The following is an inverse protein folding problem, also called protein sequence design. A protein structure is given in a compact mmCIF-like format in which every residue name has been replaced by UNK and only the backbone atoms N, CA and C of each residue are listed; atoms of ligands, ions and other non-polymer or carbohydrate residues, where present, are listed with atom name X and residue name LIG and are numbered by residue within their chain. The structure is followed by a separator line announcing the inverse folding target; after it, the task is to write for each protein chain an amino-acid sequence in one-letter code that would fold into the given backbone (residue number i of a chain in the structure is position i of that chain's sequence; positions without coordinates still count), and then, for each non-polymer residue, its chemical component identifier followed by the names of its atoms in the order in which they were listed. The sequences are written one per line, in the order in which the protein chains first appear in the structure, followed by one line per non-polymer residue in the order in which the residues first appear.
data_IF_884287465145
#
_entry.id   IF_884287465145
#
_cell.length_a   1.000
_cell.length_b   1.000
_cell.length_c   1.000
_cell.angle_alpha   90.00
_cell.angle_beta   90.00
_cell.angle_gamma   90.00
#
_symmetry.space_group_name_H-M   'P 1'
#
loop_
_entity.id
_entity.type
_entity.pdbx_description
1 polymer ?
#
# COMPACT_ATOMS: atom_id res chain seq x y z
N UNK A 1 -10.56 -1.04 6.26
CA UNK A 1 -10.60 -2.48 4.70
C UNK A 1 -10.07 -1.99 3.94
N UNK A 2 -9.50 -3.15 2.77
CA UNK A 2 -8.72 -2.72 1.69
C UNK A 2 -8.96 -3.55 0.98
N UNK A 3 -8.39 -3.59 -0.66
CA UNK A 3 -8.43 -4.66 -1.06
C UNK A 3 -7.35 -4.79 -2.10
N UNK A 4 -7.04 -5.90 -2.76
CA UNK A 4 -5.83 -6.17 -3.33
C UNK A 4 -4.69 -6.50 -2.66
N UNK A 5 -4.23 -7.79 -2.45
CA UNK A 5 -3.21 -8.54 -2.07
C UNK A 5 -1.90 -8.82 -3.03
N UNK A 6 -2.30 -8.02 -3.75
CA UNK A 6 -0.90 -7.97 -5.06
C UNK A 6 0.69 -7.67 -4.19
N UNK A 7 1.30 -6.98 -5.34
CA UNK A 7 2.65 -6.67 -5.22
C UNK A 7 2.47 -5.49 -3.97
N UNK A 8 1.93 -4.37 -3.58
CA UNK A 8 1.99 -3.26 -3.13
C UNK A 8 0.63 -3.56 -2.14
N UNK A 9 -0.64 -3.98 -2.52
CA UNK A 9 -1.48 -4.29 -1.37
C UNK A 9 -1.21 -5.28 -0.47
N UNK A 10 -0.22 -6.12 -0.56
CA UNK A 10 -0.17 -7.30 0.06
C UNK A 10 0.86 -6.48 1.13
N UNK A 11 1.32 -5.95 1.24
CA UNK A 11 1.98 -4.78 2.41
C UNK A 11 1.19 -4.39 3.60
N UNK A 12 -0.41 -4.47 3.22
CA UNK A 12 -1.01 -3.04 3.93
C UNK A 12 -1.30 -4.01 5.51
N UNK A 13 -1.92 -5.22 5.50
CA UNK A 13 -2.38 -5.75 6.66
C UNK A 13 -1.30 -6.06 7.51
N UNK A 14 0.50 -6.38 7.13
CA UNK A 14 1.11 -6.19 8.09
C UNK A 14 1.74 -4.95 8.65
N UNK A 15 1.27 -3.41 7.74
CA UNK A 15 1.24 -2.27 7.96
C UNK A 15 0.39 -1.78 9.01
N UNK A 16 -0.79 -2.14 8.73
CA UNK A 16 -1.98 -1.88 9.91
C UNK A 16 -1.55 -3.10 11.09
N UNK A 17 -1.35 -4.01 11.03
CA UNK A 17 -0.84 -4.61 12.66
C UNK A 17 0.28 -4.15 13.16
N UNK A 18 1.42 -3.65 12.65
CA UNK A 18 2.15 -3.18 13.20
C UNK A 18 2.21 -1.70 14.10
N UNK A 19 0.79 -1.31 14.01
CA UNK A 19 -0.06 0.00 13.93
C UNK A 19 -0.85 -0.48 15.31
N UNK A 20 -0.69 -1.85 15.77
CA UNK A 20 -1.99 -2.44 16.64
C UNK A 20 -3.32 -2.54 15.76
N UNK A 21 -3.63 -2.67 14.39
CA UNK A 21 -4.81 -2.11 14.49
C UNK A 21 -5.78 -3.78 13.59
N UNK A 22 -6.52 -3.34 12.90
CA UNK A 22 -7.13 -4.69 12.49
C UNK A 22 -7.86 -4.55 10.78
N UNK A 23 -7.20 -5.45 9.85
CA UNK A 23 -7.25 -5.31 9.16
C UNK A 23 -8.46 -6.21 8.13
N UNK A 24 -9.09 -5.80 7.26
CA UNK A 24 -9.93 -6.92 6.49
C UNK A 24 -9.47 -6.64 5.17
N UNK A 25 -8.65 -7.49 4.27
CA UNK A 25 -8.16 -7.25 3.37
C UNK A 25 -8.78 -8.12 2.03
N UNK A 26 -9.67 -7.65 1.16
CA UNK A 26 -10.49 -8.46 0.40
C UNK A 26 -9.86 -8.65 -1.30
N UNK A 27 -9.56 -9.58 -1.53
CA UNK A 27 -9.11 -10.51 -2.55
C UNK A 27 -9.53 -11.13 -3.25
N UNK A 28 -9.71 -11.74 -4.72
CA UNK A 28 -10.15 -12.52 -5.50
C UNK A 28 -9.41 -13.56 -5.87
N UNK A 29 -8.39 -13.51 -5.29
CA UNK A 29 -7.36 -14.59 -5.74
C UNK A 29 -6.75 -15.22 -4.40
N UNK A 30 -7.25 -16.73 -4.07
CA UNK A 30 -7.14 -17.00 -2.78
C UNK A 30 -5.43 -17.67 -3.12
N UNK A 31 -4.97 -17.41 -4.05
CA UNK A 31 -3.53 -17.84 -4.02
C UNK A 31 -2.51 -16.41 -3.41
N UNK A 32 -3.51 -15.59 -3.81
CA UNK A 32 -2.45 -14.48 -3.05
C UNK A 32 -2.90 -14.27 -1.77
N UNK A 33 -4.34 -14.83 -1.06
CA UNK A 33 -4.15 -14.52 0.46
C UNK A 33 -3.64 -15.72 1.28
N UNK A 34 -3.50 -17.06 0.42
CA UNK A 34 -2.29 -18.12 1.33
C UNK A 34 -1.16 -17.49 1.08
N UNK A 35 -0.51 -17.05 0.12
CA UNK A 35 1.19 -15.97 0.21
C UNK A 35 0.83 -15.40 1.22
N UNK A 36 -0.03 -14.88 1.81
CA UNK A 36 0.01 -13.71 2.56
C UNK A 36 0.20 -14.60 4.08
N UNK A 37 -0.85 -15.40 4.45
CA UNK A 37 -0.65 -16.39 5.39
C UNK A 37 0.51 -16.91 5.42
N UNK A 38 1.39 -17.49 4.58
CA UNK A 38 2.67 -18.11 4.16
C UNK A 38 3.75 -17.14 4.96
N UNK A 39 4.00 -15.84 4.21
CA UNK A 39 4.48 -14.88 4.72
C UNK A 39 4.39 -13.75 6.04
N UNK A 40 3.38 -14.46 6.48
CA UNK A 40 2.93 -13.93 8.08
C UNK A 40 2.50 -12.34 7.77
N UNK A 41 1.92 -11.86 6.21
CA UNK A 41 1.48 -10.62 6.52
C UNK A 41 -0.18 -10.63 6.73
N UNK A 42 -0.47 -11.83 6.59
CA UNK A 42 -2.26 -12.24 6.67
C UNK A 42 -2.26 -13.41 7.91
N UNK A 43 -3.39 -13.16 9.28
CA UNK A 43 -3.22 -14.14 10.56
C UNK A 43 -4.05 -14.91 10.06
N UNK A 44 -5.24 -14.67 9.40
CA UNK A 44 -6.56 -15.34 8.57
C UNK A 44 -6.92 -15.16 7.81
N UNK A 45 -7.71 -16.18 6.94
CA UNK A 45 -9.07 -16.22 5.87
C UNK A 45 -9.95 -16.72 6.00
N UNK A 46 -10.77 -16.08 5.53
CA UNK A 46 -12.41 -16.70 5.66
C UNK A 46 -13.11 -16.10 4.01
N UNK A 47 -14.34 -16.53 4.38
CA UNK A 47 -15.04 -16.60 2.66
C UNK A 47 -16.38 -15.67 2.60
N UNK A 48 -16.76 -15.65 4.04
CA UNK A 48 -17.70 -14.29 4.16
C UNK A 48 -17.42 -13.46 4.85
N UNK A 49 -18.46 -11.93 4.42
CA UNK A 49 -18.13 -10.59 4.92
C UNK A 49 -18.47 -10.77 6.92
N UNK A 50 -19.83 -11.87 6.76
CA UNK A 50 -20.47 -11.94 8.02
C UNK A 50 -19.22 -12.69 8.82
N UNK A 51 -18.23 -13.68 8.83
CA UNK A 51 -17.20 -14.15 9.11
C UNK A 51 -16.21 -13.04 9.77
N UNK A 52 -15.72 -12.37 8.38
CA UNK A 52 -14.66 -11.11 8.58
C UNK A 52 -15.56 -10.49 9.54
N UNK A 53 -16.36 -9.77 9.96
CA UNK A 53 -17.53 -8.71 10.85
C UNK A 53 -16.90 -9.57 12.44
N UNK A 54 -17.44 -10.73 12.51
CA UNK A 54 -17.15 -11.59 13.55
C UNK A 54 -16.27 -11.65 14.43
N UNK A 55 -15.00 -11.69 13.25
CA UNK A 55 -13.77 -11.95 13.87
C UNK A 55 -13.05 -10.47 14.15
N UNK A 56 -13.25 -9.42 13.61
CA UNK A 56 -12.61 -8.24 13.18
C UNK A 56 -13.41 -7.47 14.78
N UNK A 57 -14.86 -7.94 15.16
CA UNK A 57 -15.23 -7.38 16.16
C UNK A 57 -14.89 -8.16 17.34
N UNK A 58 -14.59 -9.41 17.46
CA UNK A 58 -14.03 -10.01 18.29
C UNK A 58 -12.80 -9.60 18.99
N UNK A 59 -12.32 -9.20 17.76
CA UNK A 59 -10.31 -8.81 18.40
C UNK A 59 -10.57 -7.06 18.72
N UNK A 60 -11.45 -6.44 17.99
CA UNK A 60 -12.08 -4.55 19.02
C UNK A 60 -11.86 -5.24 20.01
N UNK A 61 -12.75 -5.68 20.76
CA UNK A 61 -13.75 -6.05 21.86
C UNK A 61 -12.47 -6.34 23.29
N UNK A 62 -11.41 -7.46 22.62
CA UNK A 62 -10.27 -7.95 23.25
C UNK A 62 -8.87 -6.90 23.05
N UNK A 63 -9.07 -5.76 22.09
CA UNK A 63 -8.05 -5.16 21.65
C UNK A 63 -6.79 -5.68 21.36
N UNK A 64 -7.08 -6.38 20.31
CA UNK A 64 -6.23 -7.40 19.51
C UNK A 64 -5.51 -7.05 18.41
N UNK A 65 -4.77 -6.77 17.59
CA UNK A 65 -4.09 -6.67 16.25
C UNK A 65 -4.72 -7.96 15.49
N UNK A 66 -4.91 -8.04 14.16
CA UNK A 66 -5.65 -8.96 13.19
C UNK A 66 -5.51 -8.63 12.22
N UNK A 67 -4.94 -9.57 11.07
CA UNK A 67 -5.40 -9.33 9.81
C UNK A 67 -6.04 -10.43 9.35
N UNK A 68 -7.18 -10.27 8.17
CA UNK A 68 -7.99 -10.98 7.70
C UNK A 68 -7.89 -10.88 6.40
N UNK A 69 -7.97 -11.75 5.57
CA UNK A 69 -8.21 -11.83 4.17
C UNK A 69 -9.18 -12.92 3.89
N UNK A 70 -10.15 -11.86 3.39
CA UNK A 70 -11.75 -11.91 2.86
C UNK A 70 -11.81 -11.99 1.30
N UNK A 71 -11.93 -13.21 1.34
CA UNK A 71 -12.25 -14.11 -0.30
C UNK A 71 -13.71 -13.41 -0.87
N UNK A 72 -13.13 -12.49 -1.75
CA UNK A 72 -14.53 -11.98 -2.84
C UNK A 72 -13.78 -10.83 -3.72
N UNK A 73 -15.19 -10.15 -4.39
CA UNK A 73 -14.80 -8.94 -4.95
C UNK A 73 -15.17 -7.70 -4.44
N UNK A 74 -14.13 -6.88 -4.25
CA UNK A 74 -14.46 -5.65 -3.47
C UNK A 74 -15.56 -4.77 -4.16
N UNK A 75 -15.91 -4.92 -5.57
CA UNK A 75 -17.24 -4.40 -5.85
C UNK A 75 -18.04 -5.12 -5.59
N UNK A 76 -18.49 -5.96 -5.51
CA UNK A 76 -19.66 -6.97 -4.24
C UNK A 76 -19.62 -6.41 -2.68
N UNK A 77 -18.21 -6.88 -2.64
CA UNK A 77 -18.33 -6.62 -0.61
C UNK A 77 -18.28 -5.53 -0.27
N UNK A 78 -17.86 -4.30 -0.80
CA UNK A 78 -17.85 -3.06 -0.32
C UNK A 78 -19.43 -2.63 -0.26
N UNK A 79 -19.95 -2.71 -1.15
CA UNK A 79 -21.61 -2.29 -1.50
C UNK A 79 -22.42 -3.06 -0.17
N UNK A 80 -22.02 -4.31 0.19
CA UNK A 80 -22.57 -5.19 0.75
C UNK A 80 -22.63 -4.19 2.10
N UNK A 81 -21.07 -4.34 2.93
CA UNK A 81 -20.56 -3.18 3.91
C UNK A 81 -22.06 -1.71 4.40
N UNK A 82 -21.80 -1.26 3.10
CA UNK A 82 -22.74 -0.22 3.12
C UNK A 82 -24.47 -0.49 3.45
N UNK A 83 -24.87 -1.55 2.85
CA UNK A 83 -25.94 -2.18 2.70
C UNK A 83 -25.86 -2.82 4.96
N UNK A 84 -25.20 -3.50 4.74
CA UNK A 84 -25.50 -4.01 6.35
C UNK A 84 -25.16 -2.86 7.65
N UNK A 85 -24.84 -1.36 6.57
CA UNK A 85 -24.23 -0.07 7.91
C UNK A 85 -22.82 -0.93 8.72
N UNK A 86 -22.17 -1.11 8.21
CA UNK A 86 -20.82 -1.63 8.67
C UNK A 86 -19.76 -0.84 8.23
N UNK A 87 -19.28 0.01 8.90
CA UNK A 87 -18.77 1.25 8.72
C UNK A 87 -17.30 1.16 9.52
N UNK A 88 -16.25 1.20 8.43
CA UNK A 88 -14.75 0.79 8.92
C UNK A 88 -14.27 2.17 8.82
N UNK A 89 -13.31 2.01 10.03
CA UNK A 89 -12.61 3.49 10.40
C UNK A 89 -12.28 4.34 9.57
N UNK A 90 -11.32 2.93 9.18
CA UNK A 90 -10.71 3.74 7.09
C UNK A 90 -11.10 2.59 6.53
N UNK A 91 -10.94 3.13 4.79
CA UNK A 91 -11.27 2.73 3.62
C UNK A 91 -10.11 3.23 2.79
N UNK A 92 -9.46 2.00 1.98
CA UNK A 92 -9.31 2.17 0.65
C UNK A 92 -8.84 1.08 0.08
N UNK A 93 -8.23 1.67 -1.07
CA UNK A 93 -8.10 0.14 -2.13
C UNK A 93 -6.88 0.29 -2.84
N UNK A 94 -6.24 -1.05 -3.41
CA UNK A 94 -5.15 -1.31 -3.85
C UNK A 94 -5.30 -2.50 -4.94
N UNK A 95 -6.46 -2.40 -5.99
CA UNK A 95 -6.51 -3.87 -6.87
C UNK A 95 -5.81 -3.21 -7.81
N UNK A 96 -5.58 -3.88 -8.80
CA UNK A 96 -5.18 -2.91 -10.68
C UNK A 96 -5.67 -2.80 -10.89
N UNK A 97 -6.63 -1.95 -10.67
CA UNK A 97 -7.39 -0.85 -11.56
C UNK A 97 -6.92 0.19 -12.23
N UNK A 98 -5.61 0.22 -12.23
CA UNK A 98 -5.26 0.66 -13.69
C UNK A 98 -4.74 0.09 -15.23
N UNK A 99 -5.11 -1.07 -14.55
CA UNK A 99 -4.88 -1.70 -16.16
C UNK A 99 -6.60 -2.87 -16.09
N UNK A 100 -7.60 -2.43 -16.94
CA UNK A 100 -9.19 -3.19 -17.36
C UNK A 100 -9.37 -4.18 -17.74
N UNK A 101 -8.09 -4.25 -18.33
CA UNK A 101 -8.11 -5.61 -19.07
C UNK A 101 -7.49 -6.77 -18.72
N UNK A 102 -6.14 -6.86 -17.77
CA UNK A 102 -5.46 -7.87 -17.22
C UNK A 102 -4.74 -7.57 -15.83
N UNK A 103 -5.40 -6.63 -14.93
CA UNK A 103 -5.85 -6.07 -14.33
C UNK A 103 -6.55 -6.17 -12.64
N UNK A 104 -7.85 -5.45 -13.33
CA UNK A 104 -9.18 -5.91 -12.57
C UNK A 104 -9.89 -6.74 -12.59
N UNK A 105 -10.46 -7.55 -11.88
CA UNK A 105 -11.29 -8.70 -12.25
C UNK A 105 -12.91 -7.77 -11.94
N UNK A 106 -14.01 -8.00 -12.65
CA UNK A 106 -15.57 -7.20 -13.13
C UNK A 106 -15.93 -8.50 -12.12
N UNK A 107 -16.97 -7.93 -11.24
CA UNK A 107 -18.14 -8.42 -10.30
C UNK A 107 -18.58 -9.49 -10.71
N UNK A 108 -19.20 -10.72 -9.95
CA UNK A 108 -20.36 -11.47 -10.30
C UNK A 108 -20.07 -12.36 -11.18
N UNK A 109 -18.82 -12.43 -11.21
CA UNK A 109 -17.78 -13.36 -12.07
C UNK A 109 -16.86 -14.31 -11.47
N UNK A 110 -16.35 -15.38 -11.64
CA UNK A 110 -15.42 -16.64 -11.30
C UNK A 110 -14.25 -16.01 -11.64
N UNK A 111 -13.44 -16.21 -11.09
CA UNK A 111 -11.60 -16.19 -11.68
C UNK A 111 -11.91 -16.98 -13.04
N UNK A 112 -12.58 -17.73 -12.98
CA UNK A 112 -12.28 -19.07 -14.89
C UNK A 112 -13.45 -18.10 -14.99
N UNK A 113 -14.35 -17.41 -14.98
CA UNK A 113 -15.20 -17.15 -15.98
C UNK A 113 -14.97 -15.53 -16.47
N UNK A 114 -14.27 -14.69 -15.45
CA UNK A 114 -13.55 -13.67 -16.24
C UNK A 114 -12.48 -14.05 -16.99
N UNK A 115 -11.58 -15.27 -17.07
CA UNK A 115 -10.33 -15.36 -17.68
C UNK A 115 -11.28 -15.61 -19.09
N UNK A 116 -12.01 -16.77 -19.16
CA UNK A 116 -12.19 -16.53 -20.64
C UNK A 116 -13.42 -16.08 -21.09
N UNK A 117 -14.01 -14.94 -20.46
CA UNK A 117 -14.71 -14.06 -21.14
C UNK A 117 -13.37 -12.93 -21.58
N UNK A 118 -12.57 -12.79 -20.34
CA UNK A 118 -11.54 -12.22 -21.43
C UNK A 118 -10.60 -12.09 -22.44
N UNK A 119 -10.23 -13.69 -22.82
CA UNK A 119 -10.52 -14.26 -23.76
C UNK A 119 -11.10 -14.65 -24.90
N UNK A 120 -12.51 -14.60 -24.97
CA UNK A 120 -13.58 -14.57 -25.56
C UNK A 120 -14.12 -13.00 -26.38
N UNK A 121 -13.86 -12.49 -25.54
CA UNK A 121 -14.34 -10.99 -25.70
C UNK A 121 -13.89 -10.00 -24.99
N UNK A 122 -13.00 -9.57 -25.33
CA UNK A 122 -12.06 -8.16 -23.86
C UNK A 122 -12.84 -7.09 -24.03
N UNK A 123 -13.77 -6.87 -25.50
CA UNK A 123 -14.44 -5.09 -25.17
C UNK A 123 -15.78 -5.54 -23.94
N UNK A 124 -16.62 -6.66 -24.02
CA UNK A 124 -17.27 -7.29 -23.15
C UNK A 124 -16.32 -6.87 -21.57
N UNK A 125 -15.31 -7.99 -21.24
CA UNK A 125 -14.59 -7.70 -20.29
C UNK A 125 -14.62 -6.15 -20.17
N UNK A 126 -13.52 -5.36 -20.65
CA UNK A 126 -13.47 -4.37 -20.28
C UNK A 126 -14.82 -3.30 -19.72
N UNK A 127 -15.55 -3.48 -20.69
CA UNK A 127 -16.91 -2.62 -20.51
C UNK A 127 -17.32 -3.13 -18.87
N UNK A 128 -17.65 -4.35 -18.34
CA UNK A 128 -17.48 -4.75 -17.43
C UNK A 128 -17.14 -4.81 -16.01
N UNK A 129 -15.42 -4.46 -16.26
CA UNK A 129 -14.45 -4.21 -15.30
C UNK A 129 -14.40 -2.67 -15.12
N UNK A 130 -15.10 -1.97 -16.19
CA UNK A 130 -15.51 0.26 -15.81
C UNK A 130 -16.69 -0.38 -15.13
N UNK A 131 -17.74 -0.90 -15.57
CA UNK A 131 -19.11 -0.90 -14.16
C UNK A 131 -18.83 -1.33 -12.97
N UNK A 132 -18.18 -2.62 -12.79
CA UNK A 132 -17.35 -2.95 -11.52
C UNK A 132 -16.65 -1.99 -10.74
N UNK A 133 -15.34 -0.94 -11.55
CA UNK A 133 -15.01 0.18 -10.61
C UNK A 133 -15.78 1.30 -10.07
N UNK A 134 -16.97 1.37 -11.15
CA UNK A 134 -18.32 2.45 -10.60
C UNK A 134 -18.43 2.18 -8.77
N UNK A 135 -18.66 1.10 -9.24
CA UNK A 135 -19.85 0.23 -8.27
C UNK A 135 -18.95 0.38 -7.26
N UNK A 136 -17.33 -0.03 -7.29
CA UNK A 136 -16.33 -0.67 -6.15
C UNK A 136 -16.69 1.51 -5.54
N UNK A 137 -16.03 2.32 -6.55
CA UNK A 137 -16.03 4.08 -6.05
C UNK A 137 -16.89 4.37 -5.42
N UNK A 138 -18.13 4.38 -5.83
CA UNK A 138 -19.62 4.86 -5.43
C UNK A 138 -19.52 4.30 -3.98
N UNK A 139 -19.62 2.78 -3.29
CA UNK A 139 -19.66 2.32 -2.13
C UNK A 139 -18.65 2.94 -1.16
N UNK A 140 -17.62 3.57 -1.71
CA UNK A 140 -16.34 3.61 -1.04
C UNK A 140 -16.52 5.69 -0.26
N UNK A 141 -17.48 6.37 -1.53
CA UNK A 141 -17.77 7.40 -0.97
C UNK A 141 -19.19 7.69 -0.16
N UNK A 142 -20.05 6.55 -0.13
CA UNK A 142 -20.98 6.39 0.52
C UNK A 142 -20.79 5.83 1.81
N UNK A 143 -19.13 5.13 1.64
CA UNK A 143 -18.82 4.90 3.36
C UNK A 143 -17.64 5.96 3.95
N UNK A 144 -17.50 6.82 2.86
CA UNK A 144 -16.87 7.88 3.54
C UNK A 144 -18.26 8.99 4.06
N UNK A 145 -19.60 8.94 3.60
CA UNK A 145 -20.69 10.01 3.76
C UNK A 145 -20.85 9.51 5.28
N UNK A 146 -20.98 8.10 5.42
CA UNK A 146 -21.03 7.62 6.68
C UNK A 146 -20.21 7.56 7.49
N UNK A 147 -18.85 8.01 7.68
CA UNK A 147 -17.84 8.57 8.58
C UNK A 147 -16.60 8.24 8.19
N UNK A 148 -16.69 6.85 7.87
CA UNK A 148 -14.88 6.09 7.56
C UNK A 148 -14.32 7.75 6.91
N UNK A 149 -12.86 6.98 6.83
CA UNK A 149 -11.63 8.03 6.72
C UNK A 149 -11.88 7.15 4.89
N UNK A 150 -12.01 7.62 4.23
CA UNK A 150 -11.59 7.39 2.70
C UNK A 150 -10.34 7.85 2.08
N UNK A 151 -9.32 7.17 1.33
CA UNK A 151 -8.53 7.66 0.69
C UNK A 151 -8.18 6.39 -0.99
N UNK A 152 -8.03 7.48 -1.92
CA UNK A 152 -6.69 6.70 -2.96
C UNK A 152 -6.05 6.30 -2.93
N UNK A 153 -5.13 5.10 -2.70
CA UNK A 153 -3.91 4.74 -3.05
C UNK A 153 -2.87 4.85 -4.01
N UNK A 154 -3.62 5.27 -5.23
CA UNK A 154 -3.02 5.68 -6.22
C UNK A 154 -3.26 4.72 -7.19
N UNK A 155 -3.71 3.45 -6.95
CA UNK A 155 -4.17 2.10 -7.85
C UNK A 155 -4.86 3.17 -9.57
N UNK A 156 -5.61 4.40 -9.27
CA UNK A 156 -6.21 4.59 -10.05
C UNK A 156 -7.85 4.13 -10.38
N UNK A 157 -8.06 3.85 -9.43
CA UNK A 157 -9.52 3.16 -9.56
C UNK A 157 -10.49 4.79 -9.87
N UNK A 158 -10.10 5.82 -9.12
CA UNK A 158 -10.99 6.74 -9.05
C UNK A 158 -10.72 7.25 -10.67
N UNK A 159 -9.73 7.54 -11.60
CA UNK A 159 -9.56 8.00 -12.82
C UNK A 159 -10.50 6.88 -13.73
N UNK A 160 -10.52 5.85 -13.61
CA UNK A 160 -11.31 4.49 -14.37
C UNK A 160 -13.05 4.49 -14.23
N UNK A 161 -13.18 4.87 -12.80
CA UNK A 161 -14.45 5.50 -12.47
C UNK A 161 -15.18 6.68 -13.04
N UNK A 162 -14.25 8.00 -13.50
CA UNK A 162 -14.57 8.86 -14.03
C UNK A 162 -14.48 8.65 -14.97
N UNK A 163 -14.17 7.87 -16.08
CA UNK A 163 -13.82 7.68 -17.22
C UNK A 163 -15.20 7.08 -17.90
N UNK A 164 -15.65 6.06 -16.97
CA UNK A 164 -16.82 5.52 -16.95
C UNK A 164 -17.90 5.81 -17.01
N UNK A 165 -18.28 7.59 -16.25
CA UNK A 165 -18.87 8.06 -16.13
C UNK A 165 -19.52 8.79 -14.79
N UNK A 166 -18.50 8.29 -13.63
CA UNK A 166 -18.91 8.59 -12.37
C UNK A 166 -18.39 9.81 -11.98
N UNK A 167 -18.86 10.95 -12.02
CA UNK A 167 -19.02 11.96 -12.05
C UNK A 167 -17.99 12.77 -10.61
N UNK A 168 -18.44 12.28 -9.37
CA UNK A 168 -17.82 12.12 -8.14
C UNK A 168 -17.03 11.39 -7.79
N UNK A 169 -16.21 11.21 -8.44
CA UNK A 169 -15.42 9.81 -8.17
C UNK A 169 -14.13 10.90 -7.90
N UNK A 170 -13.90 11.44 -7.39
CA UNK A 170 -12.65 12.22 -6.76
C UNK A 170 -13.35 12.45 -5.38
N UNK A 171 -14.70 12.68 -5.31
CA UNK A 171 -15.54 13.14 -3.55
C UNK A 171 -14.31 13.17 -2.45
N UNK A 172 -13.63 11.52 -2.76
CA UNK A 172 -12.62 10.84 -1.58
C UNK A 172 -11.18 11.45 -1.99
N UNK A 173 -10.13 12.18 -1.47
CA UNK A 173 -8.89 12.18 -1.54
C UNK A 173 -7.65 11.13 -1.75
N UNK A 174 -7.07 11.81 -2.70
CA UNK A 174 -5.58 10.61 -2.60
C UNK A 174 -5.16 10.57 -1.65
N UNK A 175 -4.24 9.42 -1.47
CA UNK A 175 -3.25 9.34 0.04
C UNK A 175 -2.26 10.69 -0.57
N UNK A 176 -1.47 10.88 -1.38
CA UNK A 176 -0.61 11.99 -1.92
C UNK A 176 -1.09 13.19 -1.00
N UNK A 177 -1.97 13.55 -1.51
CA UNK A 177 -2.17 15.27 -1.04
C UNK A 177 -2.82 15.16 0.60
N UNK A 178 -3.03 14.30 0.60
CA UNK A 178 -3.71 13.90 2.56
C UNK A 178 -2.05 13.87 3.72
N UNK A 179 -1.51 12.79 2.74
CA UNK A 179 -0.58 12.43 3.64
C UNK A 179 0.89 12.80 3.41
N UNK A 180 0.94 11.99 2.31
CA UNK A 180 2.69 12.42 1.97
C UNK A 180 3.35 13.81 1.51
N UNK A 181 2.22 14.58 0.83
CA UNK A 181 2.69 15.97 0.56
C UNK A 181 3.13 16.26 1.77
N UNK A 182 2.91 16.79 3.13
CA UNK A 182 3.44 17.57 4.09
C UNK A 182 4.37 16.55 4.69
N UNK A 183 4.85 15.52 4.05
CA UNK A 183 6.21 14.81 4.66
C UNK A 183 7.17 15.64 3.88
N UNK A 184 6.79 15.59 2.19
CA UNK A 184 7.55 16.32 1.06
C UNK A 184 7.52 17.04 0.94
N UNK A 185 7.08 18.40 1.98
CA UNK A 185 6.87 20.03 2.27
C UNK A 185 7.96 20.36 3.18
N UNK A 186 8.69 19.20 4.38
CA UNK A 186 9.50 19.16 4.98
C UNK A 186 10.56 18.28 5.13
N UNK A 187 10.83 17.87 3.45
CA UNK A 187 12.46 18.05 3.15
C UNK A 187 12.58 16.27 3.57
N UNK A 188 11.44 15.42 4.19
CA UNK A 188 10.83 13.79 4.21
C UNK A 188 10.84 13.11 3.09
N UNK A 189 11.31 11.95 2.86
CA UNK A 189 11.23 10.91 1.61
C UNK A 189 11.99 10.07 2.13
N UNK A 190 11.04 8.87 0.92
CA UNK A 190 11.35 7.37 1.21
C UNK A 190 13.04 7.19 0.54
N UNK A 191 13.82 6.45 1.25
CA UNK A 191 15.27 5.96 1.25
C UNK A 191 15.11 4.61 1.47
N UNK A 192 15.86 3.96 0.31
CA UNK A 192 15.74 2.49 0.42
C UNK A 192 17.02 2.12 -0.09
N UNK A 193 17.33 1.21 0.76
CA UNK A 193 18.55 0.56 0.30
C UNK A 193 18.64 -0.90 0.70
N UNK A 194 19.88 -1.63 -0.37
CA UNK A 194 19.42 -3.03 -0.49
C UNK A 194 21.14 -3.66 -0.17
N UNK A 195 21.66 -5.02 0.67
CA UNK A 195 22.50 -5.33 0.30
C UNK A 195 23.32 -6.06 -0.80
N UNK A 196 24.06 -6.02 -1.66
CA UNK A 196 24.73 -6.78 -2.50
C UNK A 196 25.41 -8.00 -2.24
N UNK A 197 25.73 -8.12 -0.44
CA UNK A 197 26.33 -9.31 -0.28
C UNK A 197 24.99 -10.70 -0.77
N UNK A 198 23.96 -10.02 -0.65
CA UNK A 198 22.97 -10.85 0.01
C UNK A 198 22.41 -11.37 1.33
N UNK A 199 23.31 -11.09 1.96
CA UNK A 199 23.59 -10.93 3.74
C UNK A 199 22.68 -10.22 4.08
N UNK A 200 21.49 -10.90 5.07
CA UNK A 200 20.94 -9.97 6.13
C UNK A 200 21.19 -9.52 6.89
N UNK A 201 22.45 -9.79 7.62
CA UNK A 201 23.23 -9.25 8.46
C UNK A 201 23.74 -8.22 8.30
N UNK A 202 24.19 -7.99 6.94
CA UNK A 202 24.56 -6.32 6.67
C UNK A 202 23.50 -5.40 6.46
N UNK A 203 22.12 -5.85 6.58
CA UNK A 203 20.91 -4.83 6.55
C UNK A 203 21.11 -4.75 8.17
N UNK A 204 20.61 -5.57 9.03
CA UNK A 204 20.88 -5.34 10.92
C UNK A 204 22.08 -4.46 10.75
N UNK A 205 23.18 -4.56 10.48
CA UNK A 205 24.18 -3.80 11.15
C UNK A 205 23.51 -2.37 10.41
N UNK A 206 23.18 -2.27 9.50
CA UNK A 206 22.59 -0.58 8.41
C UNK A 206 21.29 -0.09 9.71
N UNK A 207 20.29 -1.11 10.16
CA UNK A 207 19.52 -1.03 10.78
C UNK A 207 19.81 -0.09 12.14
N UNK A 208 21.21 -0.81 12.82
CA UNK A 208 21.79 -0.39 13.81
C UNK A 208 22.66 1.12 13.96
N UNK A 209 23.33 1.33 12.58
CA UNK A 209 23.56 2.41 11.96
C UNK A 209 22.69 3.57 12.30
N UNK A 210 21.37 3.24 11.56
CA UNK A 210 20.43 4.27 11.62
C UNK A 210 19.53 4.76 12.87
N UNK A 211 19.64 3.59 14.02
CA UNK A 211 19.01 3.60 15.26
C UNK A 211 19.83 4.96 16.32
N UNK A 212 21.07 4.72 15.58
CA UNK A 212 22.54 5.00 16.30
C UNK A 212 22.80 6.81 15.90
N UNK A 213 22.08 7.01 14.46
CA UNK A 213 22.35 8.11 13.68
C UNK A 213 21.28 9.59 14.41
N UNK A 214 20.09 8.70 14.99
CA UNK A 214 19.13 9.12 14.25
C UNK A 214 18.16 8.74 15.95
N UNK A 215 18.11 8.93 16.95
CA UNK A 215 18.05 8.46 18.10
C UNK A 215 16.55 8.86 18.52
N UNK A 216 16.84 10.50 18.42
CA UNK A 216 15.49 11.01 18.52
C UNK A 216 13.92 10.61 17.70
N UNK A 217 14.05 10.61 16.58
CA UNK A 217 12.95 9.60 15.54
C UNK A 217 12.11 8.71 15.94
N UNK A 218 11.54 8.73 16.56
CA UNK A 218 10.37 7.82 17.77
C UNK A 218 9.68 6.61 16.95
N UNK A 219 9.29 7.63 15.93
CA UNK A 219 8.59 6.57 14.63
C UNK A 219 9.30 5.86 13.73
N UNK A 220 10.96 6.27 13.07
CA UNK A 220 12.16 5.69 12.15
C UNK A 220 12.27 4.86 13.44
N UNK A 221 12.97 4.79 14.59
CA UNK A 221 13.07 3.71 15.18
C UNK A 221 12.10 2.49 15.69
N UNK A 222 10.95 3.09 16.24
CA UNK A 222 9.51 1.98 16.07
C UNK A 222 9.26 1.28 14.69
N UNK A 223 9.73 1.72 13.06
CA UNK A 223 9.77 0.71 11.90
C UNK A 223 11.10 0.06 12.01
N UNK A 224 12.05 0.42 12.67
CA UNK A 224 13.19 -0.56 12.18
C UNK A 224 13.44 -1.56 13.07
N UNK A 225 13.08 -1.39 14.50
CA UNK A 225 12.75 -2.42 15.61
C UNK A 225 11.91 -3.33 14.92
N UNK A 226 10.33 -3.30 14.68
CA UNK A 226 9.68 -4.32 14.36
C UNK A 226 9.79 -4.81 12.96
N UNK A 227 10.86 -3.76 12.16
CA UNK A 227 10.78 -4.51 10.94
C UNK A 227 11.95 -5.42 10.85
N UNK A 228 13.09 -5.29 11.67
CA UNK A 228 13.67 -6.57 11.72
C UNK A 228 13.20 -8.01 11.98
N UNK A 229 12.22 -7.46 13.04
CA UNK A 229 11.60 -9.05 13.34
C UNK A 229 10.51 -9.38 12.46
N UNK A 230 9.90 -8.64 11.89
CA UNK A 230 8.40 -8.76 11.07
C UNK A 230 8.64 -8.91 9.70
N UNK A 231 9.27 -8.53 9.24
CA UNK A 231 9.36 -8.05 7.66
C UNK A 231 10.33 -9.18 7.14
N UNK A 232 9.99 -10.17 6.20
CA UNK A 232 10.85 -10.99 5.78
C UNK A 232 11.17 -10.25 4.26
N UNK A 233 12.65 -10.53 4.23
CA UNK A 233 13.34 -11.02 2.87
C UNK A 233 12.83 -11.52 1.39
N UNK A 234 12.30 -11.04 0.40
CA UNK A 234 12.00 -11.88 -1.07
C UNK A 234 12.70 -11.85 -1.58
N UNK A 235 13.73 -11.49 -1.77
CA UNK A 235 14.74 -11.38 -2.71
C UNK A 235 16.11 -10.48 -2.04
N UNK A 236 16.93 -10.09 -2.37
CA UNK A 236 18.19 -9.33 -2.06
C UNK A 236 17.96 -8.63 -0.46
N UNK A 237 18.24 -8.83 0.44
CA UNK A 237 18.17 -8.31 1.78
C UNK A 237 17.68 -6.79 1.45
N UNK A 238 16.78 -6.20 2.13
CA UNK A 238 16.46 -4.34 1.83
C UNK A 238 15.90 -3.87 2.97
N UNK A 239 15.72 -2.36 2.99
CA UNK A 239 15.42 -1.89 4.16
C UNK A 239 14.71 -0.64 3.76
N UNK A 240 13.60 -0.08 4.03
CA UNK A 240 13.09 1.13 3.46
C UNK A 240 12.76 1.90 4.65
N UNK A 241 13.36 3.33 5.11
CA UNK A 241 12.85 4.49 5.68
C UNK A 241 12.12 5.65 5.43
N UNK A 242 12.07 6.88 5.83
CA UNK A 242 11.64 7.96 5.62
C UNK A 242 12.87 8.85 6.38
N UNK A 243 13.88 9.23 5.90
CA UNK A 243 14.64 9.97 6.19
C UNK A 243 14.37 11.78 5.54
N UNK A 244 14.52 12.74 6.19
CA UNK A 244 14.76 13.92 6.18
C UNK A 244 16.00 14.67 5.57
N UNK A 245 16.06 15.88 5.03
CA UNK A 245 17.23 16.50 4.18
C UNK A 245 17.87 16.41 5.27
N UNK A 246 18.91 16.50 4.46
CA UNK A 246 20.27 16.24 5.37
C UNK A 246 20.67 14.75 6.06
N UNK A 247 19.40 13.88 6.57
CA UNK A 247 19.55 12.90 7.17
C UNK A 247 20.22 11.99 5.83
N UNK A 248 19.60 12.04 4.91
CA UNK A 248 19.78 10.82 3.74
C UNK A 248 21.80 11.01 3.45
N UNK A 249 21.98 11.97 2.95
CA UNK A 249 23.26 12.51 3.17
C UNK A 249 24.38 12.00 4.08
N UNK A 250 23.82 12.03 5.25
CA UNK A 250 24.66 11.66 6.16
C UNK A 250 24.68 9.98 6.34
N UNK A 251 23.74 9.64 6.38
CA UNK A 251 23.42 8.19 6.36
C UNK A 251 24.12 7.18 5.20
N UNK A 252 24.11 7.99 3.67
CA UNK A 252 25.25 7.42 2.78
C UNK A 252 26.63 7.55 2.86
N UNK A 253 26.93 8.86 3.65
CA UNK A 253 28.83 8.68 3.92
C UNK A 253 29.04 7.19 4.94
N UNK A 254 27.76 7.53 6.30
CA UNK A 254 27.73 6.36 6.81
C UNK A 254 28.12 4.85 6.12
N UNK A 255 27.25 4.41 5.54
CA UNK A 255 27.45 3.26 5.03
C UNK A 255 28.34 3.15 3.89
N UNK A 256 29.32 4.07 3.17
CA UNK A 256 30.13 4.27 2.31
C UNK A 256 31.68 3.78 3.74
N UNK A 257 31.33 4.54 4.79
CA UNK A 257 32.82 4.01 6.20
C UNK A 257 32.32 2.81 6.37
N UNK A 258 31.31 2.38 6.43
CA UNK A 258 30.94 0.44 7.35
C UNK A 258 31.88 -0.14 6.43
N UNK A 259 31.06 0.46 4.74
CA UNK A 259 31.94 -0.71 3.69
C UNK A 259 33.58 -0.69 3.91
N UNK A 260 34.11 0.59 3.91
CA UNK A 260 35.24 0.91 3.96
C UNK A 260 36.35 0.37 5.25
N UNK A 261 35.60 0.22 5.78
CA UNK A 261 36.09 -0.62 7.54
C UNK A 261 36.22 -2.09 7.66
N UNK A 262 35.09 -2.44 6.63
CA UNK A 262 35.28 -4.35 6.18
C UNK A 262 33.72 -4.23 7.07
N UNK A 263 33.42 -3.59 7.90
CA UNK A 263 31.93 -3.87 8.43
C UNK A 263 30.70 -4.38 7.96
N UNK A 264 30.55 -4.03 6.42
CA UNK A 264 29.64 -4.54 5.54
C UNK A 264 30.18 -5.22 4.04
N UNK A 265 29.72 -6.49 4.21
CA UNK A 265 30.67 -7.75 3.59
C UNK A 265 30.50 -7.17 2.05
N UNK A 266 29.87 -6.21 1.53
CA UNK A 266 29.51 -5.77 0.41
C UNK A 266 29.17 -4.54 0.03
N UNK A 267 28.93 -4.26 -1.04
CA UNK A 267 28.20 -2.31 -1.13
C UNK A 267 26.88 -2.37 -0.68
N UNK A 268 26.71 -1.54 -0.60
CA UNK A 268 25.31 -1.11 -0.36
C UNK A 268 24.40 -0.59 -1.57
N UNK A 269 23.54 -1.06 -2.48
CA UNK A 269 22.81 -0.21 -3.24
C UNK A 269 21.53 0.84 -2.53
N UNK A 270 21.80 2.07 -2.83
CA UNK A 270 20.62 3.29 -2.60
C UNK A 270 19.34 2.91 -3.68
N UNK A 271 18.45 3.22 -3.69
CA UNK A 271 17.22 2.94 -4.78
C UNK A 271 16.20 3.84 -4.09
N UNK A 272 15.38 4.11 -5.44
CA UNK A 272 14.27 4.97 -4.70
C UNK A 272 12.96 4.53 -5.03
N UNK A 273 12.10 4.72 -4.00
CA UNK A 273 10.66 3.93 -3.66
C UNK A 273 9.81 4.70 -5.17
N UNK A 274 8.49 3.72 -5.27
CA UNK A 274 7.44 3.68 -6.15
C UNK A 274 6.92 5.08 -5.38
N UNK A 275 7.05 5.94 -4.40
CA UNK A 275 6.77 6.97 -4.03
C UNK A 275 7.39 8.51 -4.90
N UNK A 276 8.18 8.00 -5.83
CA UNK A 276 9.16 9.14 -6.33
C UNK A 276 7.84 10.14 -7.12
N UNK A 277 8.70 10.98 -7.91
CA UNK A 277 7.43 12.13 -8.91
C UNK A 277 7.08 10.93 -9.93
N UNK A 278 8.17 10.26 -10.44
CA UNK A 278 7.52 9.54 -11.79
C UNK A 278 6.59 8.92 -11.18
N UNK A 279 6.19 7.68 -10.25
CA UNK A 279 4.98 6.80 -9.52
C UNK A 279 4.04 8.06 -9.40
N UNK A 280 4.09 9.12 -9.23
CA UNK A 280 3.05 9.93 -8.99
C UNK A 280 2.35 10.87 -9.93
N UNK A 281 3.34 11.01 -11.12
CA UNK A 281 2.51 11.73 -12.50
C UNK A 281 1.94 10.73 -13.54
N UNK A 282 1.07 9.73 -12.87
CA UNK A 282 0.26 9.04 -13.71
C UNK A 282 -1.16 9.78 -13.84
N UNK A 283 -1.95 10.05 -15.10
CA UNK A 283 -2.94 10.19 -15.12
C UNK A 283 -4.14 10.59 -13.81
N UNK A 284 -4.60 11.99 -13.36
CA UNK A 284 -5.62 12.02 -12.76
C UNK A 284 -5.15 11.73 -11.48
N UNK A 285 -3.47 11.73 -11.13
CA UNK A 285 -3.16 12.07 -9.84
C UNK A 285 -2.95 13.73 -9.26
N UNK A 286 -3.19 13.71 -7.98
CA UNK A 286 -3.22 14.88 -7.54
C UNK A 286 -2.29 16.24 -7.59
N UNK A 287 -0.80 15.36 -7.72
CA UNK A 287 0.17 16.25 -7.43
C UNK A 287 -0.10 17.16 -9.14
N UNK A 288 -0.68 16.66 -9.78
CA UNK A 288 -0.69 17.80 -11.31
C UNK A 288 -1.82 18.52 -10.87
N UNK A 289 -2.41 18.79 -9.94
CA UNK A 289 -3.42 20.00 -9.47
C UNK A 289 -2.87 20.71 -8.36
N UNK A 290 -1.95 20.65 -7.80
CA UNK A 290 -1.27 20.92 -6.91
C UNK A 290 -0.85 22.22 -7.54
N UNK A 291 -1.32 23.59 -7.01
CA UNK A 291 -0.89 24.73 -7.36
C UNK A 291 0.04 25.56 -7.04
N UNK A 292 0.44 25.16 -5.75
CA UNK A 292 1.74 25.56 -4.51
C UNK A 292 2.96 24.99 -4.81
N UNK A 293 3.10 24.37 -5.92
CA UNK A 293 4.09 23.98 -6.62
C UNK A 293 4.45 22.18 -5.95
N UNK A 294 4.07 21.76 -4.91
CA UNK A 294 4.25 21.01 -4.17
C UNK A 294 4.61 19.92 -4.46
N UNK A 295 4.28 19.31 -5.67
CA UNK A 295 4.99 18.33 -6.71
C UNK A 295 6.31 18.70 -6.79
N UNK A 296 6.85 19.93 -6.85
CA UNK A 296 8.48 20.06 -6.99
C UNK A 296 9.09 19.93 -6.31
N UNK A 297 8.52 19.80 -5.04
CA UNK A 297 8.83 19.53 -3.99
C UNK A 297 9.23 18.01 -3.63
N UNK A 298 8.50 17.04 -4.51
CA UNK A 298 8.22 15.15 -4.08
C UNK A 298 9.70 14.68 -4.33
N UNK A 299 9.96 13.71 -3.86
CA UNK A 299 11.30 12.94 -4.08
C UNK A 299 12.00 13.09 -4.91
N UNK A 300 11.86 13.47 -6.07
CA UNK A 300 12.51 13.83 -7.16
C UNK A 300 13.61 14.55 -6.83
N UNK A 301 14.04 15.75 -6.70
CA UNK A 301 14.70 16.71 -5.17
C UNK A 301 15.73 15.90 -4.27
N UNK A 302 14.80 15.23 -3.89
CA UNK A 302 14.96 14.57 -2.70
C UNK A 302 16.26 13.44 -2.67
N UNK A 303 15.95 12.71 -4.13
CA UNK A 303 16.80 11.71 -4.40
C UNK A 303 17.86 12.18 -5.26
N UNK A 304 18.10 13.31 -5.63
CA UNK A 304 19.18 14.08 -6.26
C UNK A 304 20.16 14.51 -5.56
N UNK A 305 19.23 14.87 -4.70
CA UNK A 305 20.49 15.16 -2.83
C UNK A 305 21.21 14.08 -2.40
N UNK A 306 20.99 12.99 -2.39
CA UNK A 306 21.94 11.67 -1.93
C UNK A 306 23.16 11.95 -3.34
#
# INVERSE_FOLDING_TARGET
VTAGLGGMGGAQPLAVKMNNGIAICIEVDPSRINRRIETKYLDTSVKTLDEAIIIANQAKNNKEAITIGLEGNAADIIPKMVELNFVPDMITDQTSAHDELDGYIPNGLSIKESNDLRKSDSKRYISESYKAMVTHCEAIIKLQAMGSIAFDYGNNLRGQAKKAGLKNAFDFPGFIPEYIRPLFCQGKGPFRWVALSGDPDDIYKTDAAVLEMFPDDKVLSNWINMAKDQVQFQGLPSRICWLGYNQRAKFGVKLNEMVARGELSAPIVIGRDHLDCGSVASPYRETESMKDGSDAVADWPLLNAL
#
